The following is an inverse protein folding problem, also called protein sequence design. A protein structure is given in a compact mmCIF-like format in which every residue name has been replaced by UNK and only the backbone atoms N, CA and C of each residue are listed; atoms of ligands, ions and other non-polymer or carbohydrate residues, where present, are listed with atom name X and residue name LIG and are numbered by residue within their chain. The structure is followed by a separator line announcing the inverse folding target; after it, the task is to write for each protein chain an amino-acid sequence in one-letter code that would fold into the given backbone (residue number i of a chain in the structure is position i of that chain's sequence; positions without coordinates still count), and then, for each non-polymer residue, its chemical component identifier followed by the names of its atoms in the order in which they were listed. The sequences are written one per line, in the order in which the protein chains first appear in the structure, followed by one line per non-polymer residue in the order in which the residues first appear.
data_IF_760283713065
#
_entry.id   IF_760283713065
#
_cell.length_a   1.000
_cell.length_b   1.000
_cell.length_c   1.000
_cell.angle_alpha   90.00
_cell.angle_beta   90.00
_cell.angle_gamma   90.00
#
_symmetry.space_group_name_H-M   'P 1'
#
loop_
_entity.id
_entity.type
_entity.pdbx_description
1 polymer ?
#
# COMPACT_ATOMS: atom_id res chain seq x y z
N UNK A 1 9.50 -22.65 3.88
CA UNK A 1 10.77 -21.66 3.29
C UNK A 1 9.42 -20.60 2.57
N UNK A 2 9.53 -19.48 2.89
CA UNK A 2 8.78 -18.50 2.11
C UNK A 2 9.19 -17.74 0.83
N UNK A 3 8.79 -18.33 -0.44
CA UNK A 3 9.53 -17.47 -1.38
C UNK A 3 9.38 -16.60 -1.75
N UNK A 4 10.16 -15.39 -2.64
CA UNK A 4 10.24 -14.12 -3.15
C UNK A 4 8.62 -13.78 -4.06
N UNK A 5 8.14 -13.13 -3.80
CA UNK A 5 6.46 -12.69 -4.66
C UNK A 5 6.67 -11.23 -4.83
N UNK A 6 5.86 -11.27 -5.84
CA UNK A 6 5.31 -9.48 -6.38
C UNK A 6 4.39 -9.28 -5.50
N UNK A 7 4.53 -8.16 -5.22
CA UNK A 7 3.78 -7.12 -3.85
C UNK A 7 3.08 -6.16 -4.94
N UNK A 8 1.74 -6.08 -5.63
CA UNK A 8 1.35 -5.23 -6.55
C UNK A 8 0.77 -3.71 -5.46
N UNK A 9 0.89 -2.84 -5.55
CA UNK A 9 0.92 -1.28 -4.35
C UNK A 9 0.53 -0.61 -4.87
N UNK A 10 -0.44 1.04 -3.94
CA UNK A 10 -0.35 2.18 -4.42
C UNK A 10 -0.57 2.59 -3.24
N UNK A 11 -0.04 4.01 -2.58
CA UNK A 11 0.27 4.48 -1.75
C UNK A 11 -1.22 4.95 -1.54
N UNK A 12 -2.65 5.02 -2.35
CA UNK A 12 -3.76 5.71 -2.36
C UNK A 12 -4.47 4.48 -1.35
N UNK A 13 -3.78 3.14 -1.26
CA UNK A 13 -4.63 1.71 -0.28
C UNK A 13 -4.15 2.13 0.99
N UNK A 14 -4.88 2.20 2.21
CA UNK A 14 -4.80 1.66 3.66
C UNK A 14 -4.37 0.34 3.76
N UNK A 15 -4.98 -0.59 2.82
CA UNK A 15 -4.73 -1.96 2.85
C UNK A 15 -3.46 -2.21 2.63
N UNK A 16 -2.86 -1.27 1.42
CA UNK A 16 -1.55 -1.66 1.25
C UNK A 16 -0.61 -1.09 2.04
N UNK A 17 -1.26 -0.09 3.02
CA UNK A 17 0.37 0.53 4.28
C UNK A 17 0.10 -0.66 4.95
N UNK A 18 -0.65 -1.56 5.66
CA UNK A 18 -1.04 -2.35 6.45
C UNK A 18 -0.14 -3.56 5.68
N UNK A 19 -0.18 -4.43 4.75
CA UNK A 19 0.48 -5.25 4.19
C UNK A 19 1.71 -4.77 3.78
N UNK A 20 2.24 -3.27 3.86
CA UNK A 20 3.71 -3.11 3.50
C UNK A 20 4.06 -3.31 4.84
N UNK A 21 3.93 -2.77 5.79
CA UNK A 21 4.13 -3.11 7.25
C UNK A 21 4.61 -4.46 7.53
N UNK A 22 3.30 -5.69 7.51
CA UNK A 22 3.80 -7.32 7.32
C UNK A 22 4.93 -7.34 7.10
N UNK A 23 4.90 -7.21 5.03
CA UNK A 23 6.07 -7.57 4.48
C UNK A 23 7.27 -7.00 5.27
N UNK A 24 7.66 -6.27 5.47
CA UNK A 24 9.00 -5.27 5.77
C UNK A 24 9.10 -6.71 7.33
N UNK A 25 8.40 -6.89 8.48
CA UNK A 25 8.18 -7.41 9.12
C UNK A 25 8.58 -9.42 8.67
N UNK A 26 8.18 -9.96 7.67
CA UNK A 26 8.55 -11.19 6.95
C UNK A 26 9.68 -11.11 6.11
N UNK A 27 10.42 -9.51 5.80
CA UNK A 27 11.48 -9.56 4.94
C UNK A 27 12.56 -9.65 5.92
N UNK A 28 12.15 -8.97 6.97
CA UNK A 28 13.23 -9.43 8.46
C UNK A 28 13.43 -10.91 9.36
N UNK A 29 12.43 -11.12 9.39
CA UNK A 29 12.54 -12.57 10.09
C UNK A 29 12.87 -13.47 9.14
N UNK A 30 12.49 -13.56 7.55
CA UNK A 30 12.82 -14.60 6.55
C UNK A 30 14.31 -14.33 5.63
N UNK A 31 14.97 -13.34 6.10
CA UNK A 31 15.72 -12.78 5.18
C UNK A 31 15.77 -12.88 3.73
N UNK A 32 14.28 -13.02 3.21
CA UNK A 32 14.40 -12.31 1.95
C UNK A 32 13.61 -10.97 1.39
N UNK A 33 13.63 -11.04 0.25
CA UNK A 33 13.26 -9.96 -0.49
C UNK A 33 12.37 -9.78 -1.57
N UNK A 34 10.82 -9.04 -1.22
CA UNK A 34 9.82 -8.87 -1.90
C UNK A 34 9.96 -8.08 -2.64
N UNK A 35 9.35 -8.34 -3.96
CA UNK A 35 9.59 -7.45 -5.15
C UNK A 35 8.21 -6.83 -5.28
N UNK A 36 8.36 -5.27 -4.82
CA UNK A 36 7.29 -4.41 -5.15
C UNK A 36 6.96 -3.64 -6.49
N UNK A 37 5.52 -3.77 -7.03
CA UNK A 37 5.43 -3.68 -7.91
C UNK A 37 4.35 -2.12 -7.72
N UNK A 38 4.61 -1.20 -8.11
CA UNK A 38 4.22 0.10 -8.27
C UNK A 38 2.99 0.10 -9.52
N UNK A 39 1.79 0.34 -9.08
CA UNK A 39 0.94 0.41 -9.86
C UNK A 39 0.05 1.48 -9.43
N UNK A 40 -1.24 1.77 -10.51
CA UNK A 40 -2.30 2.76 -10.06
C UNK A 40 -3.68 2.65 -9.89
N UNK A 41 -3.73 2.14 -8.44
CA UNK A 41 -5.17 1.35 -8.50
C UNK A 41 -6.32 2.30 -8.85
N UNK A 42 -6.14 3.71 -8.96
CA UNK A 42 -7.32 4.42 -9.53
C UNK A 42 -7.95 3.93 -11.04
N UNK A 43 -6.73 4.26 -11.92
CA UNK A 43 -6.88 3.44 -12.94
C UNK A 43 -7.25 2.04 -13.44
N UNK A 44 -6.63 1.20 -12.41
CA UNK A 44 -7.13 -0.05 -12.80
C UNK A 44 -8.71 -0.76 -12.10
N UNK A 45 -9.25 0.51 -10.67
CA UNK A 45 -10.54 0.39 -10.93
C UNK A 45 -11.41 0.73 -11.90
N UNK A 46 -11.06 1.91 -12.77
CA UNK A 46 -12.00 2.35 -13.70
C UNK A 46 -11.73 1.25 -15.00
N UNK A 47 -10.48 0.76 -15.14
CA UNK A 47 -10.43 -0.23 -16.33
C UNK A 47 -11.12 -1.07 -15.99
N UNK A 48 -11.62 -1.79 -14.67
CA UNK A 48 -12.63 -3.04 -14.83
C UNK A 48 -13.86 -2.50 -14.57
N UNK A 49 -14.17 -1.22 -14.43
CA UNK A 49 -15.41 -0.55 -14.11
C UNK A 49 -16.33 -0.60 -12.46
N UNK A 50 -15.08 -0.72 -11.91
CA UNK A 50 -15.24 -0.92 -10.05
C UNK A 50 -15.19 0.71 -10.02
N UNK A 51 -16.42 0.70 -8.51
CA UNK A 51 -16.18 1.66 -8.06
C UNK A 51 -15.54 1.59 -6.65
N UNK A 52 -14.73 2.38 -6.63
CA UNK A 52 -14.04 2.71 -5.20
C UNK A 52 -14.48 2.38 -4.26
N UNK A 53 -14.11 1.57 -2.92
CA UNK A 53 -15.24 1.32 -1.62
C UNK A 53 -15.10 2.88 -1.13
N UNK A 54 -15.01 4.16 -0.52
CA UNK A 54 -14.57 4.99 -0.57
C UNK A 54 -15.83 5.89 -1.47
N UNK A 55 -16.13 5.79 -2.42
CA UNK A 55 -17.21 6.32 -3.46
C UNK A 55 -18.61 5.17 -2.85
N UNK A 56 -17.92 4.86 -1.63
CA UNK A 56 -20.01 4.24 -1.22
C UNK A 56 -20.05 4.14 -0.43
N UNK A 57 -20.57 4.82 0.52
CA UNK A 57 -20.58 4.89 1.98
C UNK A 57 -20.48 4.37 2.85
N UNK A 58 -21.63 3.16 3.11
CA UNK A 58 -21.17 2.07 3.54
C UNK A 58 -19.79 1.54 4.01
N UNK A 59 -19.48 1.19 2.42
CA UNK A 59 -18.49 0.30 2.50
C UNK A 59 -16.85 1.26 3.12
N UNK A 60 -17.22 2.62 2.73
CA UNK A 60 -16.15 3.43 2.62
C UNK A 60 -16.19 3.54 4.57
N UNK A 61 -17.10 3.68 5.21
CA UNK A 61 -17.06 3.63 6.83
C UNK A 61 -16.69 2.44 7.52
N UNK A 62 -16.91 1.32 6.42
CA UNK A 62 -17.06 0.12 7.23
C UNK A 62 -15.22 -0.07 6.70
N UNK A 63 -14.28 0.12 5.71
CA UNK A 63 -12.79 0.02 5.18
C UNK A 63 -12.20 0.83 6.14
N UNK A 64 -12.48 1.71 6.48
CA UNK A 64 -11.83 2.73 7.47
C UNK A 64 -11.95 1.88 9.51
N UNK A 65 -12.66 1.25 9.35
CA UNK A 65 -12.88 0.72 10.50
C UNK A 65 -12.27 -0.64 10.46
N UNK A 66 -12.39 -1.44 9.36
CA UNK A 66 -11.65 -2.47 9.03
C UNK A 66 -9.56 -2.35 8.83
N UNK A 67 -9.29 -1.23 8.32
CA UNK A 67 -8.04 -1.02 8.85
C UNK A 67 -7.54 -1.03 10.16
N UNK A 68 -8.58 -0.26 10.81
CA UNK A 68 -7.74 -0.36 12.29
C UNK A 68 -7.90 -1.62 13.11
N UNK A 69 -9.09 -2.25 12.78
CA UNK A 69 -8.99 -3.56 13.32
C UNK A 69 -7.87 -4.48 12.85
N UNK A 70 -7.24 -4.36 11.56
CA UNK A 70 -5.95 -5.03 11.58
C UNK A 70 -4.76 -4.20 11.64
N UNK A 71 -4.56 -2.92 11.44
CA UNK A 71 -3.64 -2.10 12.39
C UNK A 71 -3.28 -2.67 13.81
N UNK A 72 -4.35 -3.03 14.63
CA UNK A 72 -4.30 -3.28 16.06
C UNK A 72 -3.84 -4.56 16.16
N UNK A 73 -4.42 -5.41 15.47
CA UNK A 73 -4.02 -6.91 15.56
C UNK A 73 -2.47 -7.32 15.47
N UNK A 74 -2.51 -6.55 14.42
CA UNK A 74 -1.10 -6.64 13.94
C UNK A 74 0.43 -5.37 15.10
N UNK A 75 -0.23 -4.50 15.92
CA UNK A 75 0.61 -3.78 16.29
C UNK A 75 1.45 -2.65 15.76
N UNK A 76 0.45 -2.15 14.36
CA UNK A 76 0.67 -1.14 13.63
C UNK A 76 0.18 -0.20 13.85
N UNK A 77 0.92 1.31 13.88
CA UNK A 77 0.59 2.54 14.18
C UNK A 77 -0.36 3.05 12.83
N UNK A 78 -1.73 3.23 13.07
CA UNK A 78 -2.25 3.58 11.69
C UNK A 78 -3.20 4.90 11.84
N UNK A 79 -2.85 5.50 10.97
CA UNK A 79 -3.85 7.07 11.00
C UNK A 79 -4.50 7.13 9.39
N UNK A 80 -5.67 7.16 10.12
CA UNK A 80 -6.64 7.42 8.32
C UNK A 80 -6.00 8.68 7.76
N UNK A 81 -5.86 8.64 6.29
CA UNK A 81 -4.95 10.20 6.18
C UNK A 81 -6.04 10.80 5.61
N UNK A 82 -6.99 12.08 6.24
CA UNK A 82 -7.33 13.15 6.50
C UNK A 82 -7.32 13.84 4.71
N UNK A 83 -6.44 14.04 4.04
CA UNK A 83 -7.28 13.95 2.41
C UNK A 83 -7.36 13.38 1.44
N UNK A 84 -7.41 11.78 2.12
CA UNK A 84 -7.86 10.65 1.67
C UNK A 84 -9.30 11.32 0.13
N UNK A 85 -9.24 10.94 -1.01
CA UNK A 85 -8.42 10.11 -1.85
C UNK A 85 -7.45 11.15 -1.65
N UNK A 86 -6.10 10.73 -1.97
CA UNK A 86 -4.82 10.87 -2.57
C UNK A 86 -4.53 11.11 -3.93
N UNK A 87 -3.86 11.79 -4.54
CA UNK A 87 -3.48 11.78 -6.15
C UNK A 87 -1.96 11.46 -5.63
N UNK A 88 -2.26 10.02 -6.53
CA UNK A 88 -0.95 9.15 -6.39
C UNK A 88 0.01 9.08 -7.77
N UNK A 89 -0.15 9.52 -8.44
CA UNK A 89 0.37 9.33 -9.80
C UNK A 89 1.92 10.07 -10.16
N UNK A 90 2.00 10.80 -9.19
CA UNK A 90 3.73 11.15 -9.42
C UNK A 90 4.19 10.31 -8.47
N UNK A 91 3.68 10.07 -7.03
CA UNK A 91 4.30 9.40 -6.27
C UNK A 91 4.63 7.79 -6.92
N UNK A 92 3.51 7.03 -7.44
CA UNK A 92 4.10 5.64 -8.04
C UNK A 92 4.94 5.80 -9.23
N UNK A 93 4.74 7.15 -9.87
CA UNK A 93 6.17 7.13 -10.85
C UNK A 93 7.90 7.28 -10.40
N UNK A 94 7.55 8.08 -9.12
CA UNK A 94 8.74 8.18 -8.46
C UNK A 94 9.35 7.00 -7.70
N UNK A 95 8.64 6.07 -7.58
CA UNK A 95 8.91 4.72 -7.11
C UNK A 95 9.97 3.78 -8.40
N UNK A 96 9.43 4.23 -9.57
CA UNK A 96 10.25 3.45 -11.02
C UNK A 96 11.61 4.02 -10.70
N UNK A 97 11.70 5.31 -10.97
CA UNK A 97 12.69 6.47 -10.89
C UNK A 97 13.77 6.15 -9.64
N UNK A 98 13.40 5.69 -8.35
CA UNK A 98 14.03 5.25 -7.57
C UNK A 98 14.34 3.73 -7.49
N UNK A 99 13.44 2.93 -8.28
CA UNK A 99 14.23 1.89 -8.96
C UNK A 99 15.38 1.60 -9.22
N UNK A 100 15.42 2.43 -10.55
CA UNK A 100 16.83 2.90 -11.16
C UNK A 100 18.01 3.22 -10.56
N UNK A 101 17.68 3.85 -9.18
CA UNK A 101 18.51 4.52 -8.49
C UNK A 101 19.41 3.22 -7.45
N UNK A 102 18.53 2.43 -7.01
CA UNK A 102 18.52 1.34 -6.06
C UNK A 102 18.09 2.01 -4.87
N UNK A 103 17.38 2.88 -4.58
CA UNK A 103 16.79 3.80 -3.40
C UNK A 103 15.25 3.53 -3.53
N UNK A 104 14.26 2.42 -4.34
CA UNK A 104 13.01 2.03 -4.17
C UNK A 104 12.51 2.04 -2.78
N UNK A 105 13.06 1.15 -2.00
CA UNK A 105 13.06 0.44 -0.45
C UNK A 105 13.07 1.81 0.29
N UNK A 106 13.84 2.36 0.68
CA UNK A 106 14.06 4.01 1.28
C UNK A 106 12.70 4.61 1.21
N UNK A 107 12.52 4.65 0.01
CA UNK A 107 11.47 5.79 -0.94
C UNK A 107 9.97 5.04 -0.39
N UNK A 108 9.46 3.68 -0.66
CA UNK A 108 8.47 3.26 -0.37
C UNK A 108 8.48 3.70 1.44
N UNK A 109 9.52 3.20 2.21
CA UNK A 109 9.19 3.63 3.52
C UNK A 109 8.87 4.58 3.77
N UNK A 110 9.22 5.46 3.10
CA UNK A 110 9.32 6.91 3.68
C UNK A 110 7.95 7.78 3.34
N UNK A 111 7.45 6.80 2.37
CA UNK A 111 6.27 7.72 1.73
C UNK A 111 4.82 6.95 2.83
N UNK A 112 5.48 5.58 2.98
CA UNK A 112 4.32 4.73 3.71
C UNK A 112 4.34 5.48 4.99
N UNK A 113 5.35 5.78 5.76
CA UNK A 113 5.76 6.59 7.02
C UNK A 113 5.04 7.40 7.28
#
# INVERSE_FOLDING_TARGET
MIKPFEFYFDFASPYTFIAHKEIRRIENENSIKINYMPILLGALLKSAGIKPNMDIPIKGKYMIKDCKLWAEKYNIEFKFNSYFPIITLNLMRCVLVAEKKSLAKNFIDKVFD
#
